data_IF_560442052199
#
_entry.id   IF_560442052199
#
_cell.length_a   1.000
_cell.length_b   1.000
_cell.length_c   1.000
_cell.angle_alpha   90.00
_cell.angle_beta   90.00
_cell.angle_gamma   90.00
#
_symmetry.space_group_name_H-M   'P 1'
#
loop_
_entity.id
_entity.type
_entity.pdbx_description
1 polymer ?
#
# COMPACT_ATOMS: atom_id res chain seq x y z
N UNK A 1 -22.10 -22.89 58.27
CA UNK A 1 -20.76 -23.19 57.65
C UNK A 1 -20.51 -22.29 56.26
N UNK A 2 -21.52 -21.97 56.04
CA UNK A 2 -21.90 -21.39 54.48
C UNK A 2 -21.96 -19.74 54.56
N UNK A 3 -22.15 -18.99 55.58
CA UNK A 3 -21.81 -17.91 56.11
C UNK A 3 -20.77 -17.02 55.45
N UNK A 4 -19.73 -17.60 56.11
CA UNK A 4 -18.20 -16.84 56.22
C UNK A 4 -17.59 -16.70 54.90
N UNK A 5 -18.23 -17.76 53.92
CA UNK A 5 -17.29 -17.96 52.55
C UNK A 5 -17.83 -16.45 51.71
N UNK A 6 -18.38 -15.82 52.15
CA UNK A 6 -19.20 -14.80 51.16
C UNK A 6 -19.10 -13.81 52.12
N UNK A 7 -18.21 -12.70 53.25
CA UNK A 7 -17.81 -12.28 53.82
C UNK A 7 -17.53 -11.17 52.74
N UNK A 8 -16.73 -11.14 52.10
CA UNK A 8 -15.83 -10.27 51.05
C UNK A 8 -16.74 -9.11 50.14
N UNK A 9 -17.98 -10.20 50.38
CA UNK A 9 -18.82 -9.44 49.34
C UNK A 9 -19.32 -8.35 49.30
N UNK A 10 -19.68 -8.45 51.19
CA UNK A 10 -20.28 -7.50 51.72
C UNK A 10 -19.99 -6.21 51.92
N UNK A 11 -18.22 -6.38 51.61
CA UNK A 11 -17.53 -5.04 51.64
C UNK A 11 -17.27 -4.27 50.93
N UNK A 12 -17.56 -4.74 49.60
CA UNK A 12 -17.01 -4.63 48.31
C UNK A 12 -17.97 -3.04 47.93
N UNK A 13 -17.82 -2.02 47.88
CA UNK A 13 -18.80 -0.59 47.59
C UNK A 13 -19.30 -0.67 46.71
N UNK A 14 -18.56 -1.38 45.34
CA UNK A 14 -19.68 -1.78 44.14
C UNK A 14 -21.02 -2.55 44.29
N UNK A 15 -20.42 -3.02 44.88
CA UNK A 15 -22.07 -4.25 45.72
C UNK A 15 -22.98 -3.77 46.07
N UNK A 16 -22.57 -2.59 47.06
CA UNK A 16 -23.74 -2.20 48.26
C UNK A 16 -23.79 -0.69 47.12
N UNK A 17 -23.17 -0.34 46.44
CA UNK A 17 -23.25 0.86 45.43
C UNK A 17 -24.84 0.52 44.66
N UNK A 18 -24.88 -0.91 44.11
CA UNK A 18 -25.87 -1.63 43.20
C UNK A 18 -27.00 -2.13 44.35
N UNK A 19 -27.04 -2.70 45.13
CA UNK A 19 -27.80 -3.11 46.04
C UNK A 19 -28.81 -2.52 46.51
N UNK A 20 -28.20 -0.91 47.39
CA UNK A 20 -29.48 -0.13 47.48
C UNK A 20 -30.27 0.25 46.53
N UNK A 21 -30.25 0.39 44.81
CA UNK A 21 -31.10 0.32 44.42
C UNK A 21 -31.95 -0.65 44.10
N UNK A 22 -31.72 -1.96 44.72
CA UNK A 22 -32.15 -3.28 44.77
C UNK A 22 -33.02 -4.00 43.13
N UNK A 23 -33.76 -4.89 43.02
CA UNK A 23 -33.71 -5.71 41.86
C UNK A 23 -33.09 -4.62 40.55
N UNK A 24 -33.64 -3.12 40.49
CA UNK A 24 -32.74 -2.30 39.29
C UNK A 24 -31.68 -1.87 39.28
N UNK A 25 -31.36 -1.54 40.40
CA UNK A 25 -29.42 -1.85 40.25
C UNK A 25 -28.85 -2.81 40.04
N UNK A 26 -29.16 -4.11 39.98
CA UNK A 26 -29.22 -5.50 39.83
C UNK A 26 -28.93 -5.40 37.97
N UNK A 27 -30.43 -5.11 37.44
CA UNK A 27 -30.57 -4.87 36.25
C UNK A 27 -29.48 -3.70 35.24
N UNK A 28 -29.78 -2.67 35.70
CA UNK A 28 -28.57 -1.79 35.49
C UNK A 28 -27.27 -2.11 35.37
N UNK A 29 -26.13 -2.71 36.23
CA UNK A 29 -25.21 -3.66 36.56
C UNK A 29 -25.28 -4.22 35.35
N UNK A 30 -26.22 -5.75 35.24
CA UNK A 30 -26.06 -6.62 34.25
C UNK A 30 -25.88 -5.78 32.75
N UNK A 31 -26.80 -4.71 32.66
CA UNK A 31 -26.72 -3.95 31.37
C UNK A 31 -25.61 -3.63 31.03
N UNK A 32 -25.00 -2.57 31.41
CA UNK A 32 -23.52 -1.75 31.98
C UNK A 32 -22.48 -2.68 31.37
N UNK A 33 -22.22 -3.80 32.42
CA UNK A 33 -21.26 -4.37 32.94
C UNK A 33 -21.13 -5.85 31.49
N UNK A 34 -21.91 -6.56 31.33
CA UNK A 34 -22.03 -7.32 30.59
C UNK A 34 -22.16 -6.80 29.13
N UNK A 35 -22.97 -5.59 28.54
CA UNK A 35 -22.96 -5.05 27.57
C UNK A 35 -21.58 -4.73 27.13
N UNK A 36 -21.05 -3.92 27.87
CA UNK A 36 -19.73 -3.77 27.85
C UNK A 36 -18.75 -5.00 27.84
N UNK A 37 -18.67 -5.72 28.27
CA UNK A 37 -17.74 -6.95 27.89
C UNK A 37 -18.30 -7.33 26.94
N UNK A 38 -19.38 -8.08 26.59
CA UNK A 38 -20.08 -8.20 25.19
C UNK A 38 -19.35 -7.10 24.16
N UNK A 39 -19.63 -6.24 24.02
CA UNK A 39 -18.91 -5.38 23.40
C UNK A 39 -17.42 -5.66 22.92
N UNK A 40 -16.54 -5.46 24.01
CA UNK A 40 -15.13 -5.74 23.88
C UNK A 40 -14.76 -6.90 23.51
N UNK A 41 -15.28 -8.40 23.89
CA UNK A 41 -15.56 -9.58 23.03
C UNK A 41 -15.34 -9.32 21.62
N UNK A 42 -16.72 -8.88 21.44
CA UNK A 42 -16.59 -8.80 19.44
C UNK A 42 -15.57 -7.99 18.58
N UNK A 43 -15.22 -7.16 19.59
CA UNK A 43 -14.00 -6.00 18.90
C UNK A 43 -12.82 -6.56 18.90
N UNK A 44 -12.58 -7.36 20.12
CA UNK A 44 -11.40 -8.12 20.18
C UNK A 44 -11.22 -9.57 19.11
N UNK A 45 -12.31 -10.04 18.89
CA UNK A 45 -12.83 -11.49 17.79
C UNK A 45 -12.31 -10.46 16.98
N UNK A 46 -12.92 -9.55 16.54
CA UNK A 46 -13.22 -8.47 14.81
C UNK A 46 -11.14 -8.64 14.42
N UNK A 47 -11.02 -8.18 15.59
CA UNK A 47 -9.34 -7.98 15.22
C UNK A 47 -8.26 -9.64 15.87
N UNK A 48 -8.94 -10.74 15.83
CA UNK A 48 -7.67 -11.64 15.84
C UNK A 48 -7.14 -11.76 17.07
N UNK A 49 -7.67 -10.87 18.26
CA UNK A 49 -6.73 -10.70 19.62
C UNK A 49 -7.32 -11.82 20.10
N UNK A 50 -8.35 -12.83 19.91
CA UNK A 50 -8.48 -13.86 20.44
C UNK A 50 -7.93 -15.24 19.72
N UNK A 51 -7.16 -15.12 18.88
CA UNK A 51 -5.99 -16.12 18.49
C UNK A 51 -5.05 -16.59 19.42
N UNK A 52 -4.92 -15.87 20.43
CA UNK A 52 -4.31 -15.97 21.78
C UNK A 52 -4.80 -16.54 22.79
N UNK A 53 -4.47 -17.35 23.36
CA UNK A 53 -4.55 -18.76 24.12
C UNK A 53 -5.09 -17.72 25.89
N UNK A 54 -3.50 -16.91 26.11
CA UNK A 54 -3.47 -16.31 27.00
C UNK A 54 -4.65 -14.55 27.36
N UNK A 55 -5.00 -14.91 25.79
CA UNK A 55 -5.95 -13.27 25.93
C UNK A 55 -7.40 -13.97 26.11
N UNK A 56 -7.90 -15.29 25.69
CA UNK A 56 -8.86 -16.07 26.20
C UNK A 56 -8.79 -16.07 27.32
N UNK A 57 -7.99 -16.20 27.93
CA UNK A 57 -8.18 -17.26 29.31
C UNK A 57 -7.61 -15.44 30.25
N UNK A 58 -7.34 -14.58 30.16
CA UNK A 58 -7.23 -13.31 30.55
C UNK A 58 -9.11 -12.82 30.50
N UNK A 59 -9.87 -12.96 29.49
CA UNK A 59 -11.09 -12.67 29.03
C UNK A 59 -11.73 -13.17 30.24
N UNK A 60 -12.11 -14.71 29.94
CA UNK A 60 -12.56 -15.76 30.71
C UNK A 60 -12.53 -15.45 32.93
N UNK A 61 -11.15 -14.86 33.13
CA UNK A 61 -11.13 -14.33 34.39
C UNK A 61 -11.90 -13.09 34.76
N UNK A 62 -11.63 -11.84 33.80
CA UNK A 62 -12.56 -11.25 33.73
C UNK A 62 -14.23 -11.20 34.14
N UNK A 63 -14.60 -12.02 33.40
CA UNK A 63 -15.72 -12.62 33.16
C UNK A 63 -16.37 -13.06 34.61
N UNK A 64 -15.64 -14.17 34.92
CA UNK A 64 -15.86 -14.99 36.02
C UNK A 64 -15.81 -14.00 37.56
N UNK A 65 -14.92 -13.12 37.23
CA UNK A 65 -14.93 -11.99 38.27
C UNK A 65 -16.42 -11.06 38.22
N UNK A 66 -16.88 -10.81 37.21
CA UNK A 66 -18.04 -9.40 36.54
C UNK A 66 -19.04 -10.56 37.11
N UNK A 67 -18.96 -12.10 37.34
CA UNK A 67 -20.20 -12.87 37.74
C UNK A 67 -19.99 -12.96 39.04
N UNK A 68 -18.87 -13.27 39.78
CA UNK A 68 -18.84 -13.00 40.98
C UNK A 68 -19.54 -11.76 41.55
N UNK A 69 -19.16 -10.50 41.07
CA UNK A 69 -19.79 -9.66 41.65
C UNK A 69 -21.53 -9.49 41.52
N UNK A 70 -21.73 -9.59 40.01
CA UNK A 70 -23.17 -9.37 40.54
C UNK A 70 -24.05 -10.75 41.55
N UNK A 71 -23.31 -12.07 41.36
CA UNK A 71 -23.90 -12.94 42.51
C UNK A 71 -24.04 -11.87 43.91
N UNK A 72 -22.97 -11.39 44.30
CA UNK A 72 -23.09 -10.25 45.55
C UNK A 72 -24.00 -9.42 45.60
N UNK A 73 -24.35 -8.64 44.67
CA UNK A 73 -24.95 -7.66 44.61
C UNK A 73 -26.70 -8.30 44.79
N UNK A 74 -27.12 -9.57 43.75
CA UNK A 74 -28.14 -10.16 44.14
C UNK A 74 -28.01 -10.63 45.70
N UNK A 75 -27.18 -11.89 45.91
CA UNK A 75 -27.09 -11.95 47.56
C UNK A 75 -27.83 -11.29 48.16
N UNK A 76 -26.95 -9.83 48.01
CA UNK A 76 -27.20 -8.55 49.31
C UNK A 76 -28.40 -8.07 49.20
N UNK A 77 -29.05 -7.76 47.90
CA UNK A 77 -30.54 -7.35 47.77
C UNK A 77 -31.38 -8.85 48.31
N UNK A 78 -31.10 -9.75 48.25
CA UNK A 78 -32.17 -10.58 48.66
C UNK A 78 -31.92 -11.33 50.15
N UNK A 79 -33.49 -11.08 50.69
CA UNK A 79 -34.42 -11.84 51.57
C UNK A 79 -35.27 -13.08 50.61
N UNK A 80 -34.70 -13.33 49.23
CA UNK A 80 -34.88 -14.14 48.41
C UNK A 80 -34.53 -15.56 48.99
N UNK A 81 -35.75 -16.44 48.34
CA UNK A 81 -35.49 -17.99 48.53
C UNK A 81 -34.38 -18.10 47.97
N UNK A 82 -34.16 -19.56 48.43
CA UNK A 82 -32.70 -20.45 48.16
C UNK A 82 -32.99 -20.70 46.28
N UNK A 83 -34.83 -21.05 46.43
CA UNK A 83 -34.91 -21.43 44.68
C UNK A 83 -34.93 -20.02 43.73
N UNK A 84 -35.12 -18.87 44.17
CA UNK A 84 -35.05 -17.93 43.04
C UNK A 84 -33.21 -17.34 42.73
N UNK A 85 -32.50 -17.97 43.98
CA UNK A 85 -31.20 -18.00 43.94
C UNK A 85 -30.34 -18.92 42.75
N UNK A 86 -31.18 -19.99 43.11
CA UNK A 86 -30.99 -21.39 42.04
C UNK A 86 -31.07 -20.65 40.35
N UNK A 87 -32.28 -20.25 39.98
CA UNK A 87 -32.77 -19.82 38.80
C UNK A 87 -32.02 -18.04 38.50
N UNK A 88 -31.38 -17.93 39.20
CA UNK A 88 -30.87 -16.57 38.92
C UNK A 88 -29.23 -17.39 38.38
N UNK A 89 -28.96 -18.10 39.60
CA UNK A 89 -26.84 -18.81 39.15
C UNK A 89 -27.50 -19.50 37.37
N UNK A 90 -28.27 -20.16 37.46
CA UNK A 90 -28.57 -20.67 36.23
C UNK A 90 -28.47 -19.73 34.93
N UNK A 91 -29.27 -18.37 35.17
CA UNK A 91 -29.68 -17.63 33.80
C UNK A 91 -28.05 -17.08 34.19
N UNK A 92 -27.33 -16.24 34.87
CA UNK A 92 -25.98 -15.97 34.68
C UNK A 92 -25.08 -17.00 34.39
N UNK A 93 -24.76 -18.12 34.62
CA UNK A 93 -24.13 -19.23 34.05
C UNK A 93 -24.40 -19.67 32.24
N UNK A 94 -25.89 -19.69 32.26
CA UNK A 94 -26.28 -19.57 30.44
C UNK A 94 -25.86 -18.20 29.54
N UNK A 95 -26.06 -16.78 30.39
CA UNK A 95 -25.34 -16.07 29.87
C UNK A 95 -23.97 -15.91 29.52
N UNK A 96 -22.90 -16.48 30.48
CA UNK A 96 -22.09 -16.33 30.63
C UNK A 96 -21.52 -17.41 29.87
N UNK A 97 -21.57 -18.93 29.68
CA UNK A 97 -21.67 -19.60 28.43
C UNK A 97 -22.26 -19.08 27.35
N UNK A 98 -22.72 -18.68 27.22
CA UNK A 98 -23.42 -17.80 25.56
C UNK A 98 -22.33 -16.58 25.31
N UNK A 99 -21.44 -16.19 25.94
CA UNK A 99 -20.18 -14.88 25.35
C UNK A 99 -19.25 -15.82 25.55
N UNK A 100 -18.99 -17.08 25.76
CA UNK A 100 -17.65 -17.66 26.04
C UNK A 100 -17.50 -18.68 24.79
N UNK A 101 -18.89 -19.19 24.41
CA UNK A 101 -19.64 -19.55 23.30
C UNK A 101 -19.47 -18.71 21.82
N UNK A 102 -19.88 -17.83 21.74
CA UNK A 102 -19.91 -16.55 20.56
C UNK A 102 -19.04 -15.86 20.01
N UNK A 103 -18.02 -16.25 21.21
CA UNK A 103 -15.96 -15.58 21.27
C UNK A 103 -15.01 -16.90 20.49
N UNK A 104 -16.07 -18.53 21.10
CA UNK A 104 -15.02 -19.48 20.71
C UNK A 104 -15.40 -19.75 18.78
N UNK A 105 -16.46 -19.66 18.34
CA UNK A 105 -16.68 -19.40 17.19
C UNK A 105 -17.35 -20.44 16.79
N UNK A 106 -17.98 -21.62 17.45
CA UNK A 106 -18.76 -22.77 17.29
C UNK A 106 -20.28 -22.05 16.45
N UNK A 107 -20.71 -22.82 15.42
CA UNK A 107 -21.97 -22.78 14.49
C UNK A 107 -23.03 -22.66 15.06
N UNK A 108 -23.88 -22.58 16.37
CA UNK A 108 -25.66 -23.05 16.22
C UNK A 108 -26.33 -21.69 17.07
N UNK A 109 -26.53 -20.94 15.68
CA UNK A 109 -27.55 -19.78 16.33
C UNK A 109 -28.87 -20.54 16.95
N UNK A 110 -29.31 -21.64 16.21
CA UNK A 110 -30.39 -22.45 16.84
C UNK A 110 -30.70 -22.47 18.19
N UNK A 111 -29.38 -23.07 18.85
CA UNK A 111 -29.37 -23.77 20.39
C UNK A 111 -29.53 -22.58 21.07
N UNK A 112 -28.49 -21.38 20.74
CA UNK A 112 -28.64 -20.14 21.76
C UNK A 112 -29.93 -19.67 21.60
N UNK A 113 -30.65 -19.70 20.42
CA UNK A 113 -32.25 -19.37 20.36
C UNK A 113 -32.99 -20.09 20.60
N UNK A 114 -33.18 -21.05 20.76
CA UNK A 114 -33.57 -22.16 21.63
C UNK A 114 -33.71 -22.24 22.94
N UNK A 115 -32.25 -21.97 23.79
CA UNK A 115 -32.33 -21.38 24.88
C UNK A 115 -33.16 -20.03 25.58
N UNK A 116 -33.22 -18.94 24.52
CA UNK A 116 -33.85 -18.08 24.94
C UNK A 116 -34.98 -18.11 24.97
N UNK A 117 -35.40 -18.94 23.83
CA UNK A 117 -36.85 -19.22 23.90
C UNK A 117 -37.55 -20.24 25.41
N UNK A 118 -36.75 -20.99 25.81
CA UNK A 118 -37.17 -21.93 26.92
C UNK A 118 -37.19 -20.87 28.03
N UNK A 119 -36.00 -20.23 28.23
CA UNK A 119 -36.39 -19.12 29.46
C UNK A 119 -36.84 -18.41 29.45
N UNK A 120 -37.15 -18.10 27.96
CA UNK A 120 -38.71 -16.86 28.00
C UNK A 120 -39.51 -17.12 28.12
N UNK A 121 -40.05 -18.60 27.73
CA UNK A 121 -40.90 -19.30 27.79
C UNK A 121 -41.08 -19.51 29.12
N UNK A 122 -40.34 -20.30 30.03
CA UNK A 122 -40.30 -20.46 31.60
C UNK A 122 -40.53 -19.34 32.50
N UNK A 123 -39.84 -18.02 31.93
CA UNK A 123 -40.28 -16.67 32.25
C UNK A 123 -41.86 -16.46 32.08
N UNK A 124 -42.38 -16.36 31.18
CA UNK A 124 -43.78 -16.29 30.86
C UNK A 124 -44.98 -16.97 31.56
N UNK A 125 -44.34 -18.20 31.91
CA UNK A 125 -45.16 -19.33 33.23
C UNK A 125 -45.42 -19.34 34.09
N UNK A 126 -44.00 -18.33 34.46
CA UNK A 126 -44.47 -18.14 36.03
C UNK A 126 -44.78 -17.06 36.21
N UNK A 127 -44.86 -16.02 35.67
CA UNK A 127 -44.66 -14.42 35.92
C UNK A 127 -45.72 -13.68 35.43
N UNK A 128 -46.71 -14.76 34.86
CA UNK A 128 -48.20 -13.97 33.77
C UNK A 128 -48.07 -12.90 33.55
N UNK A 129 -47.30 -12.16 33.16
CA UNK A 129 -47.00 -10.47 33.10
C UNK A 129 -45.31 -10.56 32.06
N UNK A 130 -45.49 -10.21 30.74
CA UNK A 130 -45.24 -9.44 30.17
C UNK A 130 -45.50 -9.48 28.37
N UNK A 131 -45.48 -8.63 28.12
CA UNK A 131 -46.01 -8.70 25.88
C UNK A 131 -44.88 -8.73 25.34
N UNK A 132 -44.86 -8.93 24.35
CA UNK A 132 -43.80 -9.31 23.02
C UNK A 132 -42.65 -8.30 22.50
N UNK A 133 -42.79 -7.00 22.94
CA UNK A 133 -42.25 -5.58 22.38
C UNK A 133 -40.38 -6.10 23.14
N UNK A 134 -40.08 -6.12 23.65
CA UNK A 134 -38.52 -6.87 24.66
C UNK A 134 -38.00 -7.21 23.70
N UNK A 135 -38.69 -8.62 22.69
CA UNK A 135 -37.81 -9.15 21.78
C UNK A 135 -37.50 -8.44 20.06
N UNK A 136 -38.29 -7.25 20.06
CA UNK A 136 -38.12 -6.35 18.93
C UNK A 136 -37.02 -5.66 19.06
N UNK A 137 -36.86 -4.75 20.02
CA UNK A 137 -35.75 -4.00 20.39
C UNK A 137 -34.48 -4.43 19.98
N UNK A 138 -34.38 -5.90 20.67
CA UNK A 138 -32.86 -6.43 19.79
C UNK A 138 -32.43 -6.39 18.82
N UNK A 139 -33.54 -6.72 17.73
CA UNK A 139 -33.04 -7.19 16.43
C UNK A 139 -32.85 -5.81 16.22
N UNK A 140 -33.41 -4.62 16.35
CA UNK A 140 -32.67 -2.83 15.26
C UNK A 140 -32.12 -2.83 15.99
N UNK A 141 -31.36 -2.88 17.04
CA UNK A 141 -29.72 -2.64 17.29
C UNK A 141 -28.59 -3.55 16.42
N UNK A 142 -28.75 -4.47 15.90
CA UNK A 142 -27.72 -5.07 15.15
C UNK A 142 -27.90 -4.64 13.61
N UNK A 143 -28.50 -4.03 13.12
CA UNK A 143 -29.00 -3.97 11.59
C UNK A 143 -28.58 -2.65 11.17
N UNK A 144 -27.42 -1.34 12.19
CA UNK A 144 -27.19 0.18 11.73
C UNK A 144 -26.08 -0.17 12.41
N UNK A 145 -24.82 -0.70 13.04
CA UNK A 145 -23.72 -0.27 12.97
C UNK A 145 -22.74 0.43 12.51
N UNK A 146 -22.66 0.41 10.92
CA UNK A 146 -21.93 0.98 10.10
C UNK A 146 -22.03 2.27 10.19
N UNK A 147 -22.93 3.10 10.16
CA UNK A 147 -23.05 4.58 9.92
C UNK A 147 -22.61 5.17 11.19
N UNK A 148 -22.74 4.51 12.76
CA UNK A 148 -21.97 5.12 14.01
C UNK A 148 -20.69 4.65 13.89
N UNK A 149 -20.16 3.76 13.33
CA UNK A 149 -18.62 3.62 13.23
C UNK A 149 -18.08 4.31 12.35
N UNK A 150 -18.48 5.21 11.38
CA UNK A 150 -17.87 6.14 10.46
C UNK A 150 -17.93 7.20 11.68
N UNK A 151 -18.55 7.96 11.84
CA UNK A 151 -19.01 8.87 12.91
C UNK A 151 -18.00 9.35 14.04
N UNK A 152 -18.03 7.90 15.12
CA UNK A 152 -17.25 7.91 15.80
C UNK A 152 -15.93 7.63 15.74
N UNK A 153 -15.29 7.55 14.28
CA UNK A 153 -13.87 7.24 13.87
C UNK A 153 -13.27 8.59 13.76
N UNK A 154 -14.08 9.54 13.22
CA UNK A 154 -14.21 10.80 13.06
C UNK A 154 -14.30 11.61 14.48
N UNK A 155 -14.53 11.33 15.65
CA UNK A 155 -14.47 11.78 16.97
C UNK A 155 -13.51 10.87 17.44
N UNK A 156 -13.20 9.92 17.35
CA UNK A 156 -12.12 9.17 18.08
C UNK A 156 -10.43 9.95 17.76
N UNK A 157 -10.26 10.70 16.44
CA UNK A 157 -9.58 11.10 16.20
C UNK A 157 -8.92 12.83 17.06
N UNK A 158 -10.15 13.12 17.62
CA UNK A 158 -9.96 14.24 18.01
C UNK A 158 -9.60 14.21 19.87
N UNK A 159 -10.16 12.74 20.02
CA UNK A 159 -10.39 12.48 21.52
C UNK A 159 -9.00 11.09 22.02
N UNK A 160 -8.72 10.52 21.09
CA UNK A 160 -7.42 9.77 21.55
C UNK A 160 -6.23 10.59 21.89
N UNK A 161 -6.15 11.91 22.05
CA UNK A 161 -4.82 12.61 22.15
C UNK A 161 -5.43 12.94 23.67
N UNK A 162 -6.56 13.08 23.99
CA UNK A 162 -7.44 13.99 24.89
C UNK A 162 -7.57 12.15 25.95
N UNK A 163 -8.12 10.79 25.83
CA UNK A 163 -7.96 9.69 26.32
C UNK A 163 -6.30 8.56 26.68
N UNK A 164 -5.73 9.23 25.85
CA UNK A 164 -4.11 8.53 26.35
C UNK A 164 -3.49 9.28 27.58
N UNK A 165 -4.13 10.34 27.83
CA UNK A 165 -3.79 11.33 29.05
C UNK A 165 -5.17 10.65 30.43
N UNK A 166 -6.05 10.93 29.89
CA UNK A 166 -7.27 10.46 30.96
C UNK A 166 -7.25 8.92 31.34
N UNK A 167 -6.57 7.82 30.26
CA UNK A 167 -6.08 6.53 30.46
C UNK A 167 -5.32 6.41 31.74
N UNK A 168 -4.07 7.45 30.88
CA UNK A 168 -3.09 6.95 32.47
C UNK A 168 -2.82 7.64 33.83
N UNK A 169 -3.74 8.87 33.65
CA UNK A 169 -4.64 8.88 34.86
C UNK A 169 -5.68 8.32 35.91
N UNK A 170 -6.56 7.54 35.18
CA UNK A 170 -7.45 6.30 35.67
C UNK A 170 -6.99 5.32 35.83
N UNK A 171 -6.01 4.78 35.38
CA UNK A 171 -4.58 3.32 35.59
C UNK A 171 -3.85 4.28 37.17
N UNK A 172 -3.47 5.37 37.29
CA UNK A 172 -2.65 5.90 38.01
C UNK A 172 -3.71 5.76 39.28
N UNK A 173 -4.99 6.38 39.51
CA UNK A 173 -5.54 6.53 40.23
C UNK A 173 -6.25 5.29 40.74
N UNK A 174 -6.36 4.08 40.16
CA UNK A 174 -6.45 2.43 40.25
C UNK A 174 -5.65 2.08 41.15
N UNK A 175 -3.98 2.22 40.48
CA UNK A 175 -3.40 1.90 41.64
C UNK A 175 -3.06 2.62 42.77
N UNK A 176 -3.39 3.87 42.41
CA UNK A 176 -3.18 4.51 43.93
C UNK A 176 -4.24 3.78 45.08
N UNK A 177 -5.24 3.51 45.10
CA UNK A 177 -6.26 2.89 45.57
C UNK A 177 -6.22 1.71 45.84
N UNK A 178 -5.96 0.88 44.87
CA UNK A 178 -5.29 -0.82 45.29
C UNK A 178 -4.36 -0.35 46.34
N UNK A 179 -2.93 0.15 45.95
CA UNK A 179 -2.18 0.35 47.56
C UNK A 179 -2.52 0.78 48.62
N UNK A 180 -3.73 1.49 48.76
CA UNK A 180 -3.78 2.30 49.62
C UNK A 180 -4.96 1.04 50.73
N UNK A 181 -5.93 0.07 49.72
CA UNK A 181 -6.45 -0.67 50.19
C UNK A 181 -5.38 -1.90 51.11
N UNK A 182 -4.21 -2.27 50.90
CA UNK A 182 -3.38 -2.64 51.02
C UNK A 182 -2.53 -2.41 52.19
N UNK A 183 -2.43 -1.13 52.19
CA UNK A 183 -2.12 -0.14 53.55
C UNK A 183 -2.59 -0.23 54.63
N UNK A 184 -4.21 -0.25 54.06
CA UNK A 184 -5.06 -0.01 55.14
C UNK A 184 -5.48 -1.98 55.63
N UNK A 185 -4.97 -2.70 55.00
CA UNK A 185 -5.07 -4.48 55.10
C UNK A 185 -3.83 -4.99 56.11
N UNK A 186 -2.78 -4.12 56.10
CA UNK A 186 -1.37 -3.99 57.13
C UNK A 186 -1.88 -3.84 58.21
N UNK A 187 -3.36 -2.53 58.91
CA UNK A 187 -3.56 -2.69 59.91
C UNK A 187 -4.21 -3.01 60.94
N UNK A 188 -4.32 -4.24 60.51
CA UNK A 188 -5.41 -5.45 61.56
C UNK A 188 -4.77 -6.11 61.88
N UNK A 189 -4.93 -6.39 63.44
CA UNK A 189 -4.57 -6.91 64.47
C UNK A 189 -4.62 -8.57 63.82
N UNK A 190 -3.15 -9.33 64.30
CA UNK A 190 -2.80 -10.52 64.46
C UNK A 190 -3.76 -11.47 64.82
N UNK A 191 -4.98 -12.26 63.97
CA UNK A 191 -5.30 -13.27 64.14
C UNK A 191 -4.70 -14.14 63.23
N UNK A 192 -4.54 -15.11 62.97
CA UNK A 192 -4.15 -17.03 62.44
C UNK A 192 -4.71 -16.73 61.21
N UNK A 193 -6.26 -16.46 61.55
CA UNK A 193 -7.21 -16.37 60.11
C UNK A 193 -6.93 -15.01 59.68
N UNK A 194 -6.70 -14.02 59.91
CA UNK A 194 -6.06 -12.77 59.28
C UNK A 194 -4.78 -12.75 58.36
N UNK A 195 -3.94 -13.58 58.53
CA UNK A 195 -2.73 -13.38 58.37
C UNK A 195 -3.19 -14.51 56.61
N UNK A 196 -4.10 -15.54 56.45
CA UNK A 196 -4.33 -15.95 55.54
C UNK A 196 -5.47 -15.17 54.84
N UNK A 197 -6.20 -14.37 55.35
CA UNK A 197 -6.49 -13.61 54.70
C UNK A 197 -6.30 -12.66 53.75
N UNK A 198 -5.05 -11.78 54.68
CA UNK A 198 -4.12 -10.89 54.06
C UNK A 198 -3.17 -11.49 53.09
N UNK A 199 -2.70 -12.97 53.23
CA UNK A 199 -1.85 -13.20 52.29
C UNK A 199 -2.66 -13.68 50.90
N UNK A 200 -4.28 -14.00 50.68
CA UNK A 200 -5.20 -14.40 49.69
C UNK A 200 -5.62 -13.10 49.28
N UNK A 201 -6.03 -12.14 50.38
CA UNK A 201 -6.66 -10.58 49.18
C UNK A 201 -5.04 -9.76 49.00
N UNK A 202 -3.93 -9.79 49.55
CA UNK A 202 -2.96 -9.43 49.12
C UNK A 202 -2.62 -10.33 47.45
N UNK A 203 -2.37 -11.51 47.40
CA UNK A 203 -2.21 -12.55 46.01
C UNK A 203 -3.26 -12.09 44.88
N UNK A 204 -4.50 -12.17 45.37
CA UNK A 204 -5.69 -11.76 44.56
C UNK A 204 -5.80 -10.33 44.19
N UNK A 205 -5.40 -9.05 44.77
CA UNK A 205 -5.19 -7.80 44.43
C UNK A 205 -4.01 -7.44 43.59
N UNK A 206 -2.48 -8.22 43.76
CA UNK A 206 -1.76 -8.10 42.96
C UNK A 206 -1.55 -8.92 41.63
N UNK A 207 -2.12 -9.64 41.46
CA UNK A 207 -2.51 -10.30 40.14
C UNK A 207 -3.92 -9.62 39.46
N UNK A 208 -4.19 -9.07 39.88
CA UNK A 208 -5.94 -8.42 39.42
C UNK A 208 -5.26 -6.85 38.99
N UNK A 209 -3.94 -6.42 39.60
CA UNK A 209 -3.25 -5.41 39.74
C UNK A 209 -2.65 -4.97 38.48
N UNK A 210 -1.29 -6.36 38.59
CA UNK A 210 -0.47 -6.58 37.32
C UNK A 210 -1.08 -7.17 36.21
N UNK A 211 -2.34 -7.54 36.15
CA UNK A 211 -2.89 -7.98 34.66
C UNK A 211 -3.42 -7.37 33.75
N UNK A 212 -3.77 -5.83 34.62
CA UNK A 212 -4.80 -4.68 34.49
C UNK A 212 -3.64 -3.75 34.41
N UNK A 213 -2.46 -3.79 34.59
CA UNK A 213 -1.33 -3.30 34.33
C UNK A 213 -0.66 -3.63 32.76
N UNK A 214 -0.63 -5.05 32.82
CA UNK A 214 0.12 -5.68 31.42
C UNK A 214 -1.23 -5.39 30.58
N UNK A 215 -2.25 -5.59 30.89
CA UNK A 215 -3.56 -5.66 29.63
C UNK A 215 -3.52 -3.74 29.62
N UNK A 216 -3.54 -3.09 30.14
CA UNK A 216 -3.46 -1.63 29.57
C UNK A 216 -1.92 -1.10 28.86
N UNK A 217 -0.96 -1.37 29.26
CA UNK A 217 -0.10 -1.14 28.20
C UNK A 217 -0.16 -1.78 26.96
N UNK A 218 -0.20 -3.32 27.11
CA UNK A 218 -0.38 -3.74 25.65
C UNK A 218 -1.71 -2.96 25.30
N UNK A 219 -2.35 -2.80 25.48
CA UNK A 219 -3.81 -2.50 24.79
C UNK A 219 -3.60 -0.66 24.15
N UNK A 220 -2.51 -0.14 25.23
CA UNK A 220 -2.10 1.27 24.85
C UNK A 220 -0.69 1.51 23.66
N UNK A 221 0.22 0.39 23.39
CA UNK A 221 1.25 0.28 22.93
C UNK A 221 0.26 -0.18 21.26
N UNK A 222 -0.74 -0.84 21.15
CA UNK A 222 -1.17 -1.30 20.05
C UNK A 222 -2.26 -0.28 19.22
N UNK A 223 -2.77 0.87 20.03
CA UNK A 223 -3.63 1.61 20.01
C UNK A 223 -2.39 3.34 19.08
N UNK A 224 -1.43 3.45 19.71
CA UNK A 224 -0.35 3.76 19.82
C UNK A 224 0.34 3.75 18.22
N UNK A 225 0.57 1.98 18.00
CA UNK A 225 0.95 1.94 16.65
C UNK A 225 0.10 2.13 15.64
N UNK A 226 -1.46 1.76 16.22
CA UNK A 226 -2.61 1.86 14.70
C UNK A 226 -2.64 3.33 14.48
N UNK A 227 -2.04 4.53 15.51
CA UNK A 227 -2.25 5.85 15.11
C UNK A 227 -1.14 6.26 14.44
N UNK A 228 0.37 5.96 14.59
CA UNK A 228 1.26 5.81 13.96
C UNK A 228 1.00 5.54 12.49
N UNK A 229 0.79 4.19 12.03
CA UNK A 229 0.28 3.97 10.61
C UNK A 229 -0.95 4.50 9.85
N UNK A 230 -1.66 5.45 11.05
CA UNK A 230 -2.45 6.64 9.99
C UNK A 230 -1.59 7.35 9.52
N UNK A 231 -1.05 7.84 10.62
CA UNK A 231 -0.31 8.89 10.34
C UNK A 231 0.90 8.98 8.95
N UNK A 232 1.62 7.76 8.98
CA UNK A 232 2.55 7.28 7.93
C UNK A 232 1.36 7.14 6.66
N UNK A 233 0.38 6.55 6.74
CA UNK A 233 -0.65 6.33 5.47
C UNK A 233 -0.87 7.94 4.60
N UNK A 234 -1.21 8.97 5.85
CA UNK A 234 -1.68 10.37 5.13
C UNK A 234 -0.30 11.00 4.77
N UNK A 235 0.71 10.67 5.16
CA UNK A 235 2.58 11.30 4.70
C UNK A 235 2.38 10.49 3.05
N UNK A 236 2.25 9.17 2.85
CA UNK A 236 1.83 8.86 1.90
C UNK A 236 1.15 9.60 0.72
N UNK A 237 -0.13 9.76 1.33
CA UNK A 237 -0.60 10.37 0.46
C UNK A 237 0.23 11.44 -0.10
N UNK A 238 0.45 13.03 0.68
CA UNK A 238 0.87 14.04 0.76
C UNK A 238 2.19 13.76 -0.20
N UNK A 239 3.20 12.71 0.11
CA UNK A 239 3.88 12.50 -0.90
C UNK A 239 3.73 11.94 -2.44
N UNK A 240 2.90 11.40 -2.71
CA UNK A 240 1.92 11.24 -4.16
C UNK A 240 1.52 12.54 -4.77
N UNK A 241 0.95 13.29 -4.14
CA UNK A 241 0.69 14.62 -4.35
C UNK A 241 1.68 15.54 -4.61
N UNK A 242 2.94 15.27 -3.89
CA UNK A 242 4.04 15.95 -4.15
C UNK A 242 4.23 17.54 -3.21
N UNK A 243 3.70 17.27 -2.07
CA UNK A 243 2.98 17.95 -0.80
C UNK A 243 4.30 17.13 0.03
N UNK A 244 5.70 17.81 0.10
CA UNK A 244 6.60 17.27 0.65
C UNK A 244 6.80 18.02 2.23
N UNK A 245 6.56 19.44 2.70
CA UNK A 245 6.63 19.35 4.18
C UNK A 245 5.31 18.82 4.35
N UNK A 246 3.94 18.99 4.16
CA UNK A 246 3.20 17.89 4.84
C UNK A 246 3.87 17.06 4.88
N UNK A 247 4.33 15.69 4.00
CA UNK A 247 4.36 14.54 3.83
C UNK A 247 5.25 14.81 5.20
N UNK A 248 6.69 15.52 5.03
CA UNK A 248 7.37 15.74 6.40
C UNK A 248 7.34 15.63 7.88
N UNK A 249 6.16 16.78 8.12
CA UNK A 249 5.32 16.74 9.20
C UNK A 249 4.81 15.50 9.66
N UNK A 250 3.91 14.68 9.05
CA UNK A 250 3.02 13.91 9.11
C UNK A 250 4.30 12.61 9.30
N UNK A 251 5.09 11.90 8.62
CA UNK A 251 6.50 10.79 9.17
C UNK A 251 6.30 11.28 10.39
N UNK A 252 7.29 12.86 10.87
CA UNK A 252 7.90 13.11 11.99
C UNK A 252 7.02 12.75 13.34
N UNK A 253 5.51 13.26 13.23
CA UNK A 253 4.69 13.10 14.07
C UNK A 253 4.42 11.28 13.95
N UNK A 254 4.45 10.28 12.87
CA UNK A 254 4.38 9.08 13.00
C UNK A 254 6.09 8.31 13.98
N UNK A 255 7.15 8.85 13.89
CA UNK A 255 8.04 8.36 14.29
C UNK A 255 8.04 9.42 15.77
N UNK A 256 7.49 10.26 16.30
CA UNK A 256 7.28 10.93 17.52
C UNK A 256 6.43 9.80 18.35
N UNK A 257 5.02 9.06 17.64
CA UNK A 257 4.77 8.20 18.54
C UNK A 257 5.26 6.96 19.10
N UNK A 258 6.14 6.59 17.61
CA UNK A 258 6.81 5.32 17.48
C UNK A 258 8.03 5.23 18.97
N UNK A 259 8.79 6.41 18.72
CA UNK A 259 9.89 6.68 19.95
C UNK A 259 9.50 6.09 21.52
N UNK A 260 10.58 5.49 21.95
CA UNK A 260 10.22 4.96 23.55
C UNK A 260 11.10 5.70 24.28
N UNK A 261 10.90 5.52 25.46
CA UNK A 261 11.08 6.26 26.87
C UNK A 261 12.58 6.17 26.72
N UNK A 262 13.30 5.10 25.74
CA UNK A 262 14.91 5.48 26.00
C UNK A 262 15.06 6.20 24.24
N UNK A 263 15.80 7.33 24.37
CA UNK A 263 15.83 8.40 23.53
C UNK A 263 16.12 7.72 22.18
N UNK A 264 16.75 6.77 21.89
CA UNK A 264 17.18 5.76 20.50
C UNK A 264 16.55 4.88 20.38
N UNK A 265 15.63 4.03 20.71
CA UNK A 265 14.81 3.39 20.56
C UNK A 265 13.05 3.33 20.01
N UNK A 266 12.76 2.41 19.29
CA UNK A 266 11.40 2.57 18.72
C UNK A 266 10.67 1.15 19.07
N UNK A 267 9.40 1.22 19.67
CA UNK A 267 8.75 -0.09 20.51
C UNK A 267 8.49 -0.66 18.62
N UNK A 268 8.50 -0.33 17.78
CA UNK A 268 8.26 -0.86 16.30
C UNK A 268 9.45 -0.40 15.61
N UNK A 269 10.65 -1.06 15.76
CA UNK A 269 11.72 -0.37 15.01
C UNK A 269 11.91 -0.82 13.35
N UNK A 270 11.27 -1.78 13.05
CA UNK A 270 11.07 -2.64 11.25
C UNK A 270 10.15 -1.33 10.73
N UNK A 271 9.25 -0.71 11.73
CA UNK A 271 8.11 0.33 10.70
C UNK A 271 8.84 1.87 11.19
N UNK A 272 9.82 2.03 12.28
CA UNK A 272 10.41 3.45 12.02
C UNK A 272 11.32 3.25 11.42
N UNK A 273 12.42 2.24 11.12
CA UNK A 273 13.61 2.57 10.25
C UNK A 273 12.64 2.50 8.66
N UNK A 274 11.65 2.14 8.38
CA UNK A 274 10.89 2.42 7.04
C UNK A 274 10.48 3.86 7.27
N UNK A 275 9.90 4.56 8.12
CA UNK A 275 9.79 6.12 7.95
C UNK A 275 10.82 6.59 8.36
N UNK A 276 12.02 6.66 8.45
CA UNK A 276 13.44 7.14 8.57
C UNK A 276 13.68 6.98 7.30
N UNK A 277 13.67 5.86 6.38
CA UNK A 277 14.47 5.71 5.57
C UNK A 277 13.86 6.75 4.21
N UNK A 278 12.36 7.11 4.29
CA UNK A 278 11.44 8.04 3.27
C UNK A 278 11.63 9.15 3.81
N UNK A 279 12.18 9.28 5.18
CA UNK A 279 12.38 10.90 5.78
C UNK A 279 13.58 11.36 5.39
N UNK A 280 14.29 10.38 5.13
CA UNK A 280 16.04 11.15 4.75
C UNK A 280 16.02 11.08 3.38
N UNK A 281 15.35 10.38 2.66
CA UNK A 281 15.31 10.25 1.02
C UNK A 281 14.14 11.13 0.40
N UNK A 282 13.46 11.97 1.20
CA UNK A 282 12.22 13.24 0.61
C UNK A 282 12.74 14.30 -0.32
N UNK A 283 13.82 14.46 -0.53
CA UNK A 283 14.72 15.57 -1.33
C UNK A 283 14.86 14.79 -2.67
N UNK A 284 15.29 13.41 -2.89
CA UNK A 284 15.74 12.49 -3.84
C UNK A 284 13.94 12.25 -4.20
N UNK A 285 13.48 12.08 -3.47
CA UNK A 285 11.76 11.62 -4.14
C UNK A 285 11.11 12.55 -4.44
N UNK A 286 11.22 13.95 -4.22
CA UNK A 286 10.94 15.06 -4.78
C UNK A 286 11.52 15.34 -5.97
N UNK A 287 13.00 15.25 -6.39
CA UNK A 287 13.77 15.36 -7.72
C UNK A 287 13.16 14.80 -8.89
N UNK A 288 12.95 13.48 -8.06
CA UNK A 288 12.59 12.46 -8.80
C UNK A 288 10.74 12.49 -9.61
N UNK A 289 10.27 13.44 -8.62
CA UNK A 289 8.61 13.22 -8.65
C UNK A 289 8.89 14.83 -9.45
N UNK A 290 9.55 15.58 -9.97
CA UNK A 290 9.63 16.60 -10.58
C UNK A 290 10.10 16.81 -12.03
N UNK A 291 11.26 15.76 -12.21
CA UNK A 291 11.69 15.01 -13.61
C UNK A 291 9.79 14.57 -13.92
N UNK A 292 9.48 13.70 -13.61
CA UNK A 292 8.59 12.69 -13.84
C UNK A 292 7.54 14.11 -14.14
N UNK A 293 7.00 15.28 -13.47
CA UNK A 293 6.07 15.95 -13.27
C UNK A 293 6.09 17.15 -14.59
N UNK A 294 7.39 17.11 -15.30
CA UNK A 294 8.17 17.85 -16.58
C UNK A 294 8.24 17.15 -17.37
N UNK A 295 7.74 15.65 -17.30
CA UNK A 295 7.99 14.97 -18.98
C UNK A 295 9.35 14.19 -18.85
N UNK A 296 10.44 14.76 -18.48
CA UNK A 296 11.35 14.23 -18.42
C UNK A 296 11.55 12.74 -17.71
N UNK A 297 10.73 12.05 -17.87
CA UNK A 297 10.54 10.24 -17.78
C UNK A 297 12.17 9.52 -17.70
N UNK A 298 13.00 9.55 -18.20
CA UNK A 298 14.74 9.39 -18.37
C UNK A 298 15.48 9.71 -17.09
N UNK A 299 15.39 10.95 -16.72
CA UNK A 299 16.03 11.19 -15.62
C UNK A 299 14.90 10.73 -14.36
N UNK A 300 13.70 10.64 -14.31
CA UNK A 300 12.58 10.18 -13.34
C UNK A 300 13.15 8.91 -13.26
N UNK A 301 13.01 7.91 -14.12
CA UNK A 301 13.35 6.64 -14.23
C UNK A 301 14.64 6.27 -13.63
N UNK A 302 15.74 7.03 -13.90
CA UNK A 302 17.08 6.31 -13.10
C UNK A 302 17.11 6.89 -11.57
N UNK A 303 16.71 7.97 -11.31
CA UNK A 303 16.70 8.10 -9.93
C UNK A 303 15.68 6.99 -8.69
N UNK A 304 15.04 6.68 -9.60
CA UNK A 304 13.34 5.87 -9.20
C UNK A 304 14.10 4.09 -9.11
N UNK A 305 15.32 4.17 -10.26
CA UNK A 305 15.87 2.83 -9.85
C UNK A 305 17.47 2.94 -8.89
N UNK A 306 17.65 3.87 -9.04
CA UNK A 306 18.89 4.22 -8.15
C UNK A 306 18.39 4.08 -6.56
N UNK A 307 17.22 5.19 -6.07
CA UNK A 307 16.40 4.89 -5.11
C UNK A 307 15.98 3.06 -4.27
N UNK A 308 15.37 2.51 -5.10
CA UNK A 308 14.64 0.98 -5.42
C UNK A 308 15.93 0.16 -5.12
N UNK A 309 17.32 0.68 -5.60
CA UNK A 309 18.38 -0.32 -5.30
C UNK A 309 19.03 0.07 -4.02
N UNK A 310 19.18 0.82 -3.49
CA UNK A 310 19.83 1.84 -2.48
C UNK A 310 18.64 1.23 -1.15
N UNK A 311 17.55 1.41 -1.41
CA UNK A 311 16.45 1.00 -0.29
C UNK A 311 15.28 0.18 -1.00
N UNK A 312 15.54 -1.06 -0.74
CA UNK A 312 14.58 -2.17 -1.04
C UNK A 312 13.15 -1.83 -0.69
N UNK A 313 12.69 -1.77 0.61
CA UNK A 313 11.84 -0.70 1.27
C UNK A 313 10.83 0.18 0.60
N UNK A 314 11.73 0.74 -0.29
CA UNK A 314 10.94 1.94 -0.81
C UNK A 314 10.22 1.54 -2.73
N UNK A 315 11.01 0.57 -2.92
CA UNK A 315 10.65 -0.60 -4.57
C UNK A 315 9.04 -0.63 -4.38
N UNK A 316 8.20 -1.03 -3.09
CA UNK A 316 7.07 -1.32 -3.60
C UNK A 316 6.58 0.10 -3.49
N UNK A 317 6.45 1.03 -2.99
CA UNK A 317 5.82 2.44 -2.83
C UNK A 317 5.94 2.98 -4.44
N UNK A 318 6.97 2.73 -5.20
CA UNK A 318 7.18 3.37 -6.63
C UNK A 318 6.92 2.05 -7.73
N UNK A 319 6.48 1.42 -6.96
CA UNK A 319 6.33 0.04 -8.46
C UNK A 319 5.65 0.53 -9.83
N UNK A 320 4.42 0.81 -9.34
CA UNK A 320 3.55 1.35 -10.03
C UNK A 320 3.94 2.37 -11.18
N UNK A 321 4.26 3.45 -10.37
CA UNK A 321 5.34 4.84 -11.36
C UNK A 321 5.73 3.91 -12.13
N UNK A 322 6.84 3.22 -11.50
CA UNK A 322 8.06 2.98 -12.05
C UNK A 322 8.04 2.05 -13.72
N UNK A 323 6.24 1.18 -13.40
CA UNK A 323 6.00 0.24 -14.13
C UNK A 323 5.15 0.95 -15.93
N UNK A 324 4.38 1.88 -15.28
CA UNK A 324 3.84 2.96 -16.22
C UNK A 324 4.99 3.91 -16.70
N UNK A 325 6.08 4.32 -16.00
CA UNK A 325 6.97 5.10 -16.67
C UNK A 325 8.17 4.55 -17.75
N UNK A 326 7.93 3.35 -17.47
CA UNK A 326 9.53 2.16 -18.17
C UNK A 326 8.33 1.64 -19.62
N UNK A 327 7.10 1.88 -19.24
CA UNK A 327 5.92 1.54 -20.48
C UNK A 327 5.84 2.86 -21.47
N UNK A 328 5.76 3.99 -20.37
CA UNK A 328 6.01 4.96 -21.78
C UNK A 328 6.64 5.01 -22.72
N UNK A 329 8.25 5.32 -21.89
CA UNK A 329 9.28 4.97 -22.35
C UNK A 329 9.93 4.43 -23.68
N UNK A 330 8.91 2.68 -23.40
CA UNK A 330 8.91 1.70 -24.62
C UNK A 330 8.53 2.39 -25.43
N UNK A 331 7.12 2.90 -25.20
CA UNK A 331 6.06 3.06 -26.50
C UNK A 331 6.71 4.37 -26.89
N UNK A 332 7.55 5.45 -26.33
CA UNK A 332 7.82 6.55 -27.06
C UNK A 332 8.78 6.04 -28.32
N UNK A 333 9.92 5.23 -27.63
CA UNK A 333 10.83 4.45 -28.43
C UNK A 333 10.83 3.59 -29.51
N UNK A 334 9.51 2.54 -29.38
CA UNK A 334 9.05 1.94 -30.20
C UNK A 334 9.25 3.17 -31.31
N UNK A 335 8.19 4.14 -30.88
CA UNK A 335 7.29 4.98 -32.19
C UNK A 335 9.03 5.86 -33.15
N UNK A 336 9.53 6.10 -32.27
CA UNK A 336 10.48 7.22 -32.59
C UNK A 336 11.50 5.67 -33.87
N UNK A 337 11.72 5.15 -32.98
CA UNK A 337 12.78 3.62 -33.81
C UNK A 337 12.14 2.93 -35.28
N UNK A 338 10.14 3.25 -35.32
CA UNK A 338 9.05 2.57 -36.54
C UNK A 338 9.39 3.80 -37.34
N UNK A 339 9.81 5.29 -37.48
CA UNK A 339 10.33 6.26 -38.05
C UNK A 339 11.53 6.19 -39.08
N UNK A 340 12.23 6.01 -38.32
CA UNK A 340 13.83 5.53 -38.29
C UNK A 340 13.93 4.32 -39.18
N UNK A 341 13.14 3.51 -38.87
CA UNK A 341 12.89 2.22 -39.76
C UNK A 341 12.39 2.87 -40.96
N UNK A 342 11.73 3.31 -41.17
CA UNK A 342 10.86 3.71 -42.40
C UNK A 342 11.96 4.48 -43.53
N UNK A 343 12.50 5.04 -42.77
CA UNK A 343 13.83 6.02 -43.54
C UNK A 343 14.97 4.85 -43.99
N UNK A 344 15.12 3.64 -43.67
CA UNK A 344 16.25 2.68 -43.35
C UNK A 344 14.93 1.93 -44.97
N UNK A 345 14.27 1.71 -45.12
CA UNK A 345 13.47 1.19 -45.69
C UNK A 345 13.15 2.09 -47.07
N UNK A 346 12.82 2.97 -47.03
CA UNK A 346 13.51 3.66 -48.30
C UNK A 346 14.56 4.21 -48.57
N UNK A 347 15.72 3.24 -48.27
CA UNK A 347 16.89 3.13 -48.55
C UNK A 347 18.01 4.81 -48.73
N UNK A 348 17.63 5.28 -47.49
CA UNK A 348 17.51 7.19 -46.67
C UNK A 348 18.88 6.61 -45.57
N UNK A 349 19.87 5.59 -46.46
CA UNK A 349 20.76 5.30 -45.51
C UNK A 349 21.24 6.03 -44.18
N UNK A 350 22.10 7.10 -45.05
CA UNK A 350 23.02 8.32 -43.89
C UNK A 350 21.67 8.98 -43.20
N UNK A 351 20.71 9.19 -43.62
CA UNK A 351 19.83 9.84 -42.43
C UNK A 351 19.32 9.13 -41.49
N UNK A 352 19.14 7.32 -41.49
CA UNK A 352 18.39 6.76 -40.95
C UNK A 352 20.06 6.65 -39.54
N UNK A 353 21.36 6.56 -40.32
CA UNK A 353 22.06 6.50 -39.37
C UNK A 353 22.31 7.55 -38.12
N UNK A 354 22.20 8.61 -38.52
CA UNK A 354 22.29 9.62 -38.02
C UNK A 354 21.04 9.84 -37.22
N UNK A 355 20.00 9.19 -37.19
CA UNK A 355 18.70 9.39 -36.36
C UNK A 355 19.43 8.25 -35.53
N UNK A 356 19.29 6.92 -35.44
CA UNK A 356 19.63 5.75 -35.18
C UNK A 356 20.79 6.09 -33.75
N UNK A 357 21.92 6.68 -34.63
CA UNK A 357 22.80 7.48 -33.15
C UNK A 357 21.99 8.51 -32.04
N UNK A 358 21.51 9.49 -33.12
CA UNK A 358 20.45 10.05 -31.86
C UNK A 358 19.70 9.22 -30.80
N UNK A 359 19.32 8.44 -31.28
CA UNK A 359 18.01 7.34 -30.67
C UNK A 359 18.79 6.27 -29.44
N UNK A 360 19.81 6.09 -29.84
CA UNK A 360 21.43 5.83 -29.20
C UNK A 360 21.55 6.75 -27.80
N UNK A 361 21.41 7.40 -28.07
CA UNK A 361 22.14 8.84 -27.39
C UNK A 361 21.03 8.93 -26.19
N UNK A 362 19.62 8.93 -27.07
CA UNK A 362 18.00 9.40 -26.34
C UNK A 362 17.58 8.03 -25.04
N UNK A 363 17.65 6.82 -26.01
CA UNK A 363 17.65 6.01 -24.86
C UNK A 363 18.75 4.76 -24.61
N UNK A 364 20.20 4.59 -24.29
CA UNK A 364 20.90 4.05 -24.06
C UNK A 364 20.15 2.82 -23.70
N UNK A 365 19.19 2.28 -22.82
CA UNK A 365 18.77 1.00 -22.02
C UNK A 365 18.51 -0.07 -23.25
N UNK A 366 18.29 1.04 -24.59
CA UNK A 366 17.65 0.04 -25.67
C UNK A 366 18.60 -0.08 -26.76
N UNK A 367 20.25 -0.40 -26.25
CA UNK A 367 21.60 -0.16 -27.09
C UNK A 367 21.70 -1.45 -27.72
N UNK A 368 21.08 -2.65 -27.25
CA UNK A 368 20.80 -4.01 -27.74
C UNK A 368 19.94 -3.84 -28.78
N UNK A 369 19.00 -3.37 -29.20
CA UNK A 369 18.26 -3.65 -30.24
C UNK A 369 18.68 -2.04 -31.37
N UNK A 370 19.46 -1.33 -30.97
CA UNK A 370 19.67 0.04 -31.51
C UNK A 370 20.92 -0.41 -32.72
N UNK A 371 22.03 -0.81 -31.85
CA UNK A 371 23.37 -1.26 -32.29
C UNK A 371 23.18 -1.91 -33.21
N UNK A 372 22.95 -3.32 -33.64
CA UNK A 372 22.71 -3.83 -34.76
C UNK A 372 22.26 -3.25 -35.85
N UNK A 373 21.35 -2.32 -35.79
CA UNK A 373 20.95 -1.70 -36.85
C UNK A 373 21.86 -0.37 -37.19
N UNK A 374 22.51 -0.06 -36.10
CA UNK A 374 23.66 1.38 -36.64
C UNK A 374 24.56 0.72 -37.32
N UNK A 375 25.33 -0.65 -36.89
CA UNK A 375 26.20 -1.56 -37.71
C UNK A 375 25.55 -2.25 -39.27
N UNK A 376 24.51 -2.30 -39.27
CA UNK A 376 24.00 -2.26 -40.64
C UNK A 376 23.89 -1.76 -41.28
N UNK A 377 23.71 0.05 -41.17
CA UNK A 377 23.74 0.94 -41.98
C UNK A 377 25.48 1.20 -41.97
N UNK A 378 26.22 1.23 -41.18
CA UNK A 378 27.63 1.13 -41.19
C UNK A 378 28.06 0.48 -42.26
N UNK A 379 27.75 -0.75 -42.37
CA UNK A 379 27.92 -1.68 -43.76
C UNK A 379 27.47 -1.48 -45.22
N UNK A 380 26.21 -1.02 -45.05
CA UNK A 380 25.87 -0.56 -46.43
C UNK A 380 26.37 0.72 -46.90
N UNK A 381 26.73 1.37 -45.99
CA UNK A 381 27.75 2.65 -46.35
C UNK A 381 29.34 2.43 -46.84
N UNK A 382 29.66 1.34 -45.91
CA UNK A 382 31.20 0.75 -46.20
C UNK A 382 30.88 -0.12 -47.70
N UNK A 383 29.61 -0.78 -48.38
CA UNK A 383 29.56 -1.14 -49.23
C UNK A 383 27.84 -1.06 -49.97
N UNK A 384 28.06 -0.27 -50.76
CA UNK A 384 26.60 0.56 -51.17
C UNK A 384 25.99 -0.42 -51.67
N UNK A 385 24.58 -0.77 -51.45
CA UNK A 385 24.19 -1.76 -52.34
C UNK A 385 24.07 -1.24 -54.03
N UNK A 386 24.50 -2.22 -55.11
CA UNK A 386 24.73 -1.39 -56.29
C UNK A 386 23.33 -1.06 -57.08
N UNK A 387 21.79 -1.64 -56.16
CA UNK A 387 20.92 -0.79 -56.30
C UNK A 387 20.69 0.37 -56.29
N UNK A 388 21.51 0.59 -55.10
CA UNK A 388 21.31 2.04 -54.68
C UNK A 388 22.06 2.85 -55.99
N UNK A 389 23.64 2.73 -56.06
CA UNK A 389 24.32 3.55 -57.06
C UNK A 389 23.86 3.69 -58.71
N UNK A 390 23.11 2.36 -59.08
CA UNK A 390 22.27 1.95 -60.32
C UNK A 390 21.14 3.02 -60.20
N UNK A 391 19.95 3.56 -58.70
CA UNK A 391 19.07 4.26 -59.15
C UNK A 391 19.44 5.75 -59.34
N UNK A 392 20.73 6.10 -58.38
CA UNK A 392 20.87 7.46 -58.25
C UNK A 392 21.50 7.95 -59.72
N UNK A 393 22.29 6.52 -60.40
CA UNK A 393 23.00 7.03 -61.64
C UNK A 393 21.71 6.94 -63.22
N UNK A 394 20.84 6.50 -62.89
CA UNK A 394 19.13 6.67 -63.50
C UNK A 394 18.74 7.71 -63.22
N UNK A 395 18.72 8.47 -62.66
CA UNK A 395 18.00 9.73 -62.16
C UNK A 395 18.68 10.58 -62.65
N UNK A 396 20.33 10.95 -62.08
CA UNK A 396 20.89 11.61 -62.99
C UNK A 396 21.49 12.06 -64.19
N UNK A 397 21.08 10.45 -64.79
CA UNK A 397 21.00 10.30 -66.60
C UNK A 397 19.45 10.91 -66.86
N UNK A 398 18.37 10.96 -66.41
CA UNK A 398 17.10 11.20 -66.77
C UNK A 398 16.51 12.88 -66.43
N UNK A 399 17.37 13.57 -65.37
CA UNK A 399 17.67 15.03 -65.18
C UNK A 399 18.42 15.26 -65.97
N UNK A 400 19.96 14.74 -66.96
CA UNK A 400 20.70 15.25 -67.52
C UNK A 400 19.75 14.81 -69.17
N UNK A 401 19.07 14.72 -69.30
CA UNK A 401 18.40 14.35 -70.88
C UNK A 401 17.16 15.54 -70.66
N UNK A 402 16.58 15.72 -69.79
CA UNK A 402 15.70 16.91 -69.52
C UNK A 402 16.31 18.67 -69.76
N UNK A 403 17.69 18.48 -68.70
CA UNK A 403 18.50 19.59 -69.37
C UNK A 403 19.22 20.06 -70.52
N UNK A 404 19.33 18.76 -71.02
CA UNK A 404 19.57 18.65 -72.75
C UNK A 404 18.46 19.08 -74.01
N UNK A 405 17.38 18.80 -73.24
CA UNK A 405 16.09 18.92 -73.84
C UNK A 405 15.97 20.38 -73.92
N UNK A 406 16.29 21.14 -72.92
CA UNK A 406 15.91 22.37 -72.59
C UNK A 406 17.40 23.36 -72.90
N UNK A 407 18.35 22.79 -74.05
CA UNK A 407 19.27 22.99 -74.25
C UNK A 407 20.19 23.57 -73.00
N UNK A 408 20.38 23.45 -72.24
CA UNK A 408 20.79 23.60 -70.95
C UNK A 408 22.21 22.67 -71.22
N UNK A 409 23.03 22.99 -71.75
CA UNK A 409 24.29 21.82 -72.23
C UNK A 409 25.06 21.78 -71.49
N UNK A 410 25.61 22.18 -70.82
CA UNK A 410 26.75 22.42 -69.47
C UNK A 410 26.30 22.05 -68.77
N UNK A 411 25.01 22.12 -67.86
CA UNK A 411 24.38 20.98 -66.90
C UNK A 411 24.46 19.77 -67.08
N UNK A 412 23.56 19.45 -68.17
CA UNK A 412 23.47 18.14 -68.86
C UNK A 412 24.03 17.64 -68.83
N UNK A 413 25.69 17.82 -69.60
CA UNK A 413 27.14 17.30 -69.33
C UNK A 413 27.71 16.91 -67.97
N UNK A 414 27.91 17.99 -66.88
CA UNK A 414 28.23 18.01 -65.66
C UNK A 414 27.14 16.82 -65.06
N UNK A 415 25.86 16.36 -65.04
CA UNK A 415 24.82 15.54 -64.49
C UNK A 415 24.82 14.15 -65.23
N UNK A 416 25.54 14.10 -66.48
CA UNK A 416 25.99 12.91 -67.14
C UNK A 416 26.95 12.33 -66.84
N UNK A 417 28.27 12.69 -66.07
CA UNK A 417 29.25 12.60 -65.53
C UNK A 417 29.12 12.30 -64.42
N UNK A 418 28.31 12.69 -63.31
CA UNK A 418 27.72 12.37 -62.11
C UNK A 418 27.03 10.98 -61.92
N UNK A 419 26.47 10.70 -63.32
CA UNK A 419 25.83 9.13 -63.17
C UNK A 419 26.62 8.67 -63.53
N UNK A 420 27.77 8.67 -64.57
CA UNK A 420 28.43 7.78 -64.97
C UNK A 420 29.60 7.47 -63.76
N UNK A 421 29.95 8.40 -62.75
CA UNK A 421 30.85 8.31 -61.68
C UNK A 421 29.85 7.46 -60.46
N UNK A 422 28.53 6.91 -60.44
CA UNK A 422 27.58 6.17 -59.82
C UNK A 422 27.92 4.53 -60.52
N UNK A 423 28.20 4.42 -62.06
CA UNK A 423 27.50 4.02 -62.71
C UNK A 423 29.27 2.88 -62.52
N UNK A 424 29.75 3.45 -62.73
CA UNK A 424 31.72 3.09 -62.31
C UNK A 424 31.86 2.59 -60.83
N UNK A 425 31.45 3.67 -59.30
CA UNK A 425 31.11 2.65 -58.56
C UNK A 425 30.65 1.61 -58.24
N UNK A 426 29.29 1.67 -58.79
CA UNK A 426 28.69 0.15 -58.77
C UNK A 426 29.39 -0.98 -59.60
N UNK A 427 30.08 -0.62 -60.82
CA UNK A 427 30.94 -1.68 -61.74
C UNK A 427 31.86 -2.03 -60.69
N UNK A 428 32.71 -1.15 -59.37
CA UNK A 428 33.88 -1.88 -58.85
C UNK A 428 32.87 -3.09 -58.15
N UNK A 429 31.74 -2.69 -57.07
CA UNK A 429 30.94 -3.41 -56.59
C UNK A 429 30.17 -5.11 -57.16
N UNK A 430 30.07 -4.85 -58.56
CA UNK A 430 29.62 -5.93 -59.77
C UNK A 430 30.76 -6.87 -59.93
N UNK A 431 31.82 -6.04 -60.08
CA UNK A 431 33.10 -7.00 -60.38
C UNK A 431 33.77 -7.71 -59.14
N UNK A 432 33.36 -6.93 -58.37
CA UNK A 432 33.89 -7.76 -56.41
C UNK A 432 32.80 -8.96 -56.50
N UNK A 433 31.52 -8.71 -57.06
CA UNK A 433 30.28 -10.27 -56.79
C UNK A 433 30.57 -10.86 -57.84
N UNK A 434 31.25 -10.83 -59.00
CA UNK A 434 31.70 -11.67 -60.15
C UNK A 434 29.82 -11.41 -61.07
N UNK A 435 28.96 -10.41 -60.96
CA UNK A 435 27.76 -10.33 -61.52
C UNK A 435 28.12 -9.58 -62.96
N UNK A 436 28.37 -10.71 -63.95
CA UNK A 436 28.76 -10.28 -65.48
C UNK A 436 27.20 -9.62 -65.98
N UNK A 437 26.41 -10.07 -65.64
CA UNK A 437 25.00 -9.31 -66.01
C UNK A 437 25.04 -7.43 -65.60
N UNK A 438 25.26 -7.20 -64.69
CA UNK A 438 25.24 -6.05 -63.73
C UNK A 438 26.60 -5.67 -64.18
N UNK A 439 27.71 -6.13 -64.75
CA UNK A 439 28.68 -5.68 -65.55
C UNK A 439 27.95 -5.16 -67.05
N UNK A 440 27.66 -5.95 -67.41
CA UNK A 440 27.39 -4.93 -69.20
C UNK A 440 26.67 -4.45 -69.19
N UNK A 441 25.50 -4.55 -68.18
CA UNK A 441 24.31 -3.75 -68.01
C UNK A 441 25.01 -1.83 -68.00
N UNK A 442 26.10 -2.16 -66.35
CA UNK A 442 26.62 -0.99 -66.78
C UNK A 442 27.27 -0.25 -67.35
N UNK A 443 28.44 -0.92 -68.03
CA UNK A 443 29.07 -1.10 -69.48
C UNK A 443 28.23 -0.18 -70.52
N UNK A 444 27.60 -0.89 -71.36
CA UNK A 444 26.20 -0.75 -71.90
C UNK A 444 25.35 0.87 -71.73
N UNK A 445 25.37 1.12 -70.19
CA UNK A 445 25.18 2.68 -70.24
C UNK A 445 25.76 3.32 -70.21
N UNK A 446 26.77 3.09 -69.29
CA UNK A 446 28.18 4.37 -69.40
C UNK A 446 28.47 4.54 -70.93
N UNK A 447 28.64 4.41 -71.75
CA UNK A 447 28.55 3.79 -73.28
C UNK A 447 27.88 4.80 -73.71
N UNK A 448 26.58 4.51 -73.56
CA UNK A 448 25.43 5.52 -74.06
C UNK A 448 25.71 6.97 -73.44
N UNK A 449 25.97 7.26 -71.95
CA UNK A 449 25.88 8.76 -71.71
C UNK A 449 27.55 9.38 -71.79
N UNK A 450 28.37 8.20 -72.16
CA UNK A 450 29.36 9.21 -72.75
C UNK A 450 29.20 9.76 -74.49
N UNK A 451 28.56 8.90 -75.04
CA UNK A 451 27.75 9.23 -76.37
C UNK A 451 27.08 11.10 -76.66
N UNK A 452 26.01 10.35 -75.56
CA UNK A 452 25.36 11.55 -75.30
C UNK A 452 26.12 13.15 -74.57
N UNK A 453 27.25 13.02 -73.79
CA UNK A 453 28.26 13.89 -73.51
C UNK A 453 28.52 14.35 -74.88
N UNK A 454 29.34 13.49 -75.79
CA UNK A 454 29.96 13.92 -77.12
C UNK A 454 29.21 14.66 -78.09
N UNK A 455 28.08 14.25 -78.02
CA UNK A 455 26.87 15.20 -78.57
C UNK A 455 26.47 16.22 -78.07
N UNK A 456 26.43 16.11 -76.77
CA UNK A 456 25.90 17.99 -76.38
C UNK A 456 27.38 18.70 -76.33
N UNK A 457 28.72 18.44 -76.04
CA UNK A 457 30.22 19.35 -76.74
C UNK A 457 30.07 19.49 -77.77
N UNK A 458 29.64 18.65 -78.95
CA UNK A 458 29.61 19.31 -80.34
C UNK A 458 28.46 20.52 -80.23
N UNK A 459 27.73 19.93 -80.61
CA UNK A 459 26.53 20.85 -80.41
C UNK A 459 26.83 22.78 -79.25
N UNK A 460 27.62 22.38 -78.49
CA UNK A 460 28.08 23.77 -77.71
C UNK A 460 29.34 24.24 -78.53
N UNK A 461 29.87 23.65 -79.23
CA UNK A 461 31.01 24.36 -80.52
C UNK A 461 30.55 24.88 -81.22
N UNK A 462 28.78 24.24 -81.72
CA UNK A 462 28.72 24.48 -83.52
C UNK A 462 27.80 26.04 -82.80
N UNK A 463 26.96 25.86 -81.71
CA UNK A 463 26.19 27.37 -81.20
C UNK A 463 27.53 28.25 -81.09
N UNK A 464 28.46 28.14 -80.78
CA UNK A 464 29.54 28.58 -80.72
C UNK A 464 30.18 29.43 -82.10
N UNK A 465 30.36 28.41 -83.07
CA UNK A 465 30.88 28.90 -84.11
C UNK A 465 29.76 29.44 -85.13
N UNK A 466 28.51 29.16 -84.66
CA UNK A 466 27.67 29.95 -85.96
C UNK A 466 26.99 31.07 -85.53
N UNK A 467 27.61 31.84 -83.74
CA UNK A 467 27.45 33.40 -82.94
C UNK A 467 28.77 33.52 -83.57
N UNK A 468 29.94 33.96 -84.44
CA UNK A 468 31.08 34.22 -85.02
C UNK A 468 30.25 34.64 -86.11
#
# INVERSE_FOLDING_TARGET
MGSEMFEFLHQNPIVDFFAQFGLLGFIVYMVLVYGGLFWIGIELKNRGIFEYLFLRLIYAVILTVVVMIAFGIIVTISGISIECLFFMVIIIGVITLGILWAISGVTTTAIALIIAIIVALIIVNETKLLTVEIAIFGIFWVIKGETFAKIVLGTMEKIAERIAWEIVVITTVVIILAISGVIVLLSIETSTLGIVWAIAGGVASGITVGIAVIITLVIVWAIIKTIAELKYKKAMEYLKNNKIDNCLKYLNQSLYLLRDYDEDSYFDMDFANKIISIRNNLKLIQKANDYYNSGNYKEALKLYEEMAKEYPNLKGLFKNKYQKLKSQIEKQFKEELKEIDELFRNNEINDALKKYKQLLNKYPEFENQIKPKIQKCEEILKNPPIEALLSKAKKYSSEALDLFNQNKLKEAINMWKEAIKQYENAGEIAILKEDENIINSINKNIKALVHNILKAEIKLINDKLGRL
#
